data_IF_092314534060
#
_entry.id   IF_092314534060
#
_cell.length_a   1.000
_cell.length_b   1.000
_cell.length_c   1.000
_cell.angle_alpha   90.00
_cell.angle_beta   90.00
_cell.angle_gamma   90.00
#
_symmetry.space_group_name_H-M   'P 1'
#
loop_
_entity.id
_entity.type
_entity.pdbx_description
1 polymer ?
#
# COMPACT_ATOMS: atom_id res chain seq x y z
N UNK A 1 -24.15 1.16 1.41
CA UNK A 1 -23.51 -0.13 1.19
C UNK A 1 -23.08 -0.33 -0.16
N UNK A 2 -21.96 0.64 -0.34
CA UNK A 2 -20.67 -0.02 -0.08
C UNK A 2 -19.43 0.88 0.04
N UNK A 3 -18.99 1.20 1.44
CA UNK A 3 -18.18 2.29 1.47
C UNK A 3 -16.82 1.54 2.22
N UNK A 4 -16.04 0.98 1.35
CA UNK A 4 -14.83 0.24 1.98
C UNK A 4 -13.65 1.31 1.77
N UNK A 5 -13.52 2.10 3.13
CA UNK A 5 -12.82 3.35 2.84
C UNK A 5 -11.68 1.93 2.81
N UNK A 6 -10.68 2.48 2.20
CA UNK A 6 -8.94 2.07 1.91
C UNK A 6 -8.45 2.58 3.56
N UNK A 7 -8.58 1.07 4.28
CA UNK A 7 -8.23 1.31 5.64
C UNK A 7 -6.82 1.40 5.58
N UNK A 8 -5.45 2.32 5.47
CA UNK A 8 -4.51 2.21 6.16
C UNK A 8 -4.84 3.14 7.57
N UNK A 9 -5.57 1.67 8.06
CA UNK A 9 -5.86 1.33 9.41
C UNK A 9 -4.21 1.20 10.44
N UNK A 10 -3.99 2.09 11.13
CA UNK A 10 -2.96 1.24 11.93
C UNK A 10 -2.76 -0.31 12.16
N UNK A 11 -3.46 -1.07 12.29
CA UNK A 11 -3.42 -2.57 11.82
C UNK A 11 -3.06 -2.96 10.82
N UNK A 12 -3.46 -2.32 9.41
CA UNK A 12 -3.13 -3.73 8.12
C UNK A 12 -2.12 -2.15 6.89
N UNK A 13 -1.51 -1.59 7.03
CA UNK A 13 -0.79 -0.43 6.83
C UNK A 13 0.63 -0.81 5.93
N UNK A 14 0.77 -1.78 4.93
CA UNK A 14 1.65 -1.41 4.17
C UNK A 14 1.95 -0.49 2.89
N UNK A 15 3.39 -0.10 2.20
CA UNK A 15 4.33 0.27 1.33
C UNK A 15 4.62 -0.49 0.54
N UNK A 16 5.02 -0.04 -0.87
CA UNK A 16 4.73 -0.37 -2.24
C UNK A 16 6.46 -1.14 -2.37
N UNK A 17 7.03 -2.26 -3.30
CA UNK A 17 8.03 -2.23 -3.60
C UNK A 17 8.38 -1.29 -4.89
N UNK A 18 7.57 -0.70 -5.24
CA UNK A 18 7.45 0.59 -6.62
C UNK A 18 7.20 1.62 -6.29
N UNK A 19 8.93 2.59 -6.77
CA UNK A 19 8.72 3.61 -6.12
C UNK A 19 8.05 4.93 -6.73
N UNK A 20 7.47 4.27 -8.41
CA UNK A 20 6.50 5.30 -9.17
C UNK A 20 5.09 4.84 -9.08
N UNK A 21 4.65 4.25 -8.01
CA UNK A 21 3.28 4.30 -7.51
C UNK A 21 2.41 5.47 -7.37
N UNK A 22 1.64 5.47 -8.65
CA UNK A 22 0.73 6.59 -8.70
C UNK A 22 -0.63 6.62 -7.73
N UNK A 23 -1.79 7.93 -7.55
CA UNK A 23 -2.71 7.74 -7.15
C UNK A 23 -3.77 7.16 -8.02
N UNK A 24 -3.44 7.27 -9.17
CA UNK A 24 -4.25 6.85 -10.10
C UNK A 24 -4.44 5.26 -10.17
N UNK A 25 -2.92 4.57 -10.15
CA UNK A 25 -2.65 3.48 -10.08
C UNK A 25 -3.92 2.86 -9.11
N UNK A 26 -3.52 3.60 -7.34
CA UNK A 26 -4.27 3.41 -6.60
C UNK A 26 -5.66 2.77 -6.76
N UNK A 27 -6.35 4.07 -6.77
CA UNK A 27 -7.55 4.15 -7.81
C UNK A 27 -8.45 3.20 -8.68
N UNK A 28 -7.40 2.87 -9.34
CA UNK A 28 -7.81 1.82 -10.57
C UNK A 28 -7.88 0.24 -10.02
N UNK A 29 -7.24 -0.05 -8.88
CA UNK A 29 -7.17 -1.40 -8.27
C UNK A 29 -8.73 -2.08 -8.32
N UNK A 30 -8.75 -2.75 -8.77
CA UNK A 30 -10.14 -3.75 -9.00
C UNK A 30 -10.17 -4.32 -7.39
N UNK A 31 -10.74 -4.09 -6.45
CA UNK A 31 -11.22 -4.47 -4.78
C UNK A 31 -12.03 -5.88 -4.68
N UNK A 32 -12.75 -6.04 -5.70
CA UNK A 32 -13.62 -7.29 -5.88
C UNK A 32 -13.30 -8.62 -6.36
N UNK A 33 -12.12 -8.64 -5.93
CA UNK A 33 -11.06 -9.74 -6.41
C UNK A 33 -10.04 -10.25 -5.42
N UNK A 34 -9.42 -11.36 -5.38
CA UNK A 34 -8.13 -11.88 -4.15
C UNK A 34 -7.19 -10.93 -4.57
N UNK A 35 -6.18 -10.54 -3.64
CA UNK A 35 -4.87 -10.08 -4.07
C UNK A 35 -4.11 -11.71 -4.47
N UNK A 36 -3.32 -11.34 -5.10
CA UNK A 36 -2.65 -11.61 -6.42
C UNK A 36 -1.37 -11.41 -7.13
N UNK A 37 -0.70 -12.12 -7.98
CA UNK A 37 0.78 -12.13 -8.39
C UNK A 37 0.81 -11.18 -9.72
N UNK A 38 -0.47 -10.46 -10.25
CA UNK A 38 -0.55 -9.57 -10.91
C UNK A 38 -0.59 -8.36 -10.85
N UNK A 39 -0.24 -6.72 -11.82
CA UNK A 39 0.23 -5.71 -11.01
C UNK A 39 -0.84 -5.54 -10.35
N UNK A 40 -2.34 -5.27 -10.33
CA UNK A 40 -2.80 -4.78 -9.70
C UNK A 40 -3.52 -5.47 -8.46
N UNK A 41 -3.71 -6.43 -8.43
CA UNK A 41 -3.90 -7.57 -7.01
C UNK A 41 -2.73 -7.20 -6.09
N UNK A 42 -1.03 -7.24 -7.06
CA UNK A 42 0.23 -7.27 -6.19
C UNK A 42 0.41 -5.83 -5.21
N UNK A 43 -0.50 -4.97 -6.09
CA UNK A 43 -0.28 -3.36 -5.16
C UNK A 43 -1.80 -3.27 -4.14
N UNK A 44 -2.63 -3.93 -4.30
CA UNK A 44 -3.34 -4.27 -3.57
C UNK A 44 -2.64 -5.34 -2.01
N UNK A 45 -2.40 -6.54 -2.47
CA UNK A 45 -1.61 -7.27 -1.52
C UNK A 45 -0.41 -6.78 -0.39
N UNK A 46 0.40 -5.91 -1.36
CA UNK A 46 1.43 -5.72 -0.62
C UNK A 46 0.30 -3.90 0.17
N UNK A 47 -0.29 -3.30 -0.07
CA UNK A 47 -1.23 -2.35 0.48
C UNK A 47 -1.48 -2.88 1.98
N UNK A 48 -2.15 -4.07 1.88
CA UNK A 48 -2.66 -5.16 2.74
C UNK A 48 -1.48 -5.76 3.87
N UNK A 49 -0.83 -6.51 3.67
CA UNK A 49 0.17 -7.32 3.54
C UNK A 49 1.65 -7.10 3.95
N UNK A 50 2.36 -5.84 3.60
CA UNK A 50 3.60 -4.90 3.76
C UNK A 50 3.52 -4.41 5.52
N UNK A 51 4.99 -4.73 5.78
CA UNK A 51 4.96 -4.77 6.99
C UNK A 51 6.52 -3.54 7.38
N UNK A 52 6.74 -2.84 8.30
CA UNK A 52 7.69 -1.77 8.49
C UNK A 52 9.26 -2.88 9.12
N UNK A 53 10.23 -2.28 8.81
CA UNK A 53 11.43 -3.04 8.99
C UNK A 53 12.64 -1.86 9.67
N UNK A 54 13.51 -2.21 10.35
CA UNK A 54 14.53 -1.26 10.96
C UNK A 54 15.48 -0.83 9.63
N UNK A 55 16.22 -1.83 9.15
CA UNK A 55 17.01 -1.48 7.60
C UNK A 55 16.29 -0.97 6.58
N UNK A 56 17.70 -0.17 5.98
CA UNK A 56 16.92 0.61 4.61
C UNK A 56 16.34 -0.63 3.51
N UNK A 57 15.78 -0.10 2.74
CA UNK A 57 15.39 -0.98 1.63
C UNK A 57 14.38 -1.61 1.63
N UNK A 58 14.12 -2.60 0.54
CA UNK A 58 12.85 -3.57 0.51
C UNK A 58 13.17 -5.07 0.73
N UNK A 59 12.70 -5.57 1.12
CA UNK A 59 13.07 -7.09 1.29
C UNK A 59 11.76 -8.23 1.46
N UNK A 60 11.66 -9.34 0.77
CA UNK A 60 10.61 -10.09 0.67
C UNK A 60 10.11 -10.52 1.75
N UNK A 61 8.43 -10.75 1.55
CA UNK A 61 8.02 -11.27 3.39
C UNK A 61 8.27 -12.71 3.09
N UNK A 62 8.13 -13.66 4.41
CA UNK A 62 7.76 -14.96 4.07
C UNK A 62 5.88 -14.78 4.23
N UNK A 63 5.40 -13.99 3.92
CA UNK A 63 4.00 -14.01 3.65
C UNK A 63 3.93 -13.53 1.86
N UNK A 64 2.94 -14.55 1.47
CA UNK A 64 2.82 -14.42 -0.03
C UNK A 64 2.26 -12.79 -0.42
N UNK A 65 3.09 -11.97 -1.27
CA UNK A 65 2.67 -11.41 -2.35
C UNK A 65 2.75 -9.51 -1.19
N UNK A 66 3.82 -9.95 -0.05
CA UNK A 66 3.90 -8.72 0.85
C UNK A 66 5.33 -8.71 0.76
N UNK A 67 6.00 -7.45 1.32
CA UNK A 67 7.59 -7.19 2.26
C UNK A 67 7.26 -6.57 2.66
N UNK A 68 9.13 -6.36 3.55
CA UNK A 68 9.05 -5.67 4.55
C UNK A 68 9.85 -3.80 4.05
N UNK A 69 9.82 -3.18 4.23
CA UNK A 69 9.96 -1.83 3.99
C UNK A 69 10.82 -0.92 5.18
N UNK A 70 12.28 -0.64 4.79
CA UNK A 70 12.82 0.49 5.62
C UNK A 70 12.10 2.03 5.81
N UNK A 71 12.75 2.43 6.75
CA UNK A 71 12.65 4.04 6.80
C UNK A 71 12.65 4.77 5.38
N UNK A 72 14.04 4.35 4.48
CA UNK A 72 14.40 5.17 3.45
C UNK A 72 13.01 4.97 2.32
N UNK A 73 12.32 4.03 2.02
CA UNK A 73 11.34 3.77 1.38
C UNK A 73 9.73 4.53 2.01
N UNK A 74 9.45 5.00 3.13
CA UNK A 74 9.31 5.45 3.85
C UNK A 74 9.03 6.81 3.42
N UNK A 75 10.09 7.36 3.60
CA UNK A 75 10.72 9.23 3.34
C UNK A 75 10.15 9.14 2.10
N UNK A 76 10.33 8.48 0.99
CA UNK A 76 10.24 8.55 -0.38
C UNK A 76 8.81 8.66 -1.01
N UNK A 77 8.28 7.58 -0.14
CA UNK A 77 6.56 7.51 -0.34
C UNK A 77 5.71 8.56 -0.14
N UNK A 78 6.82 9.24 1.34
CA UNK A 78 5.74 10.32 1.98
C UNK A 78 4.66 11.49 1.26
N UNK A 79 5.08 11.88 -0.01
CA UNK A 79 4.69 12.95 -0.31
C UNK A 79 3.28 11.65 -1.20
N UNK A 80 3.38 11.15 -1.65
CA UNK A 80 2.37 9.75 -1.93
C UNK A 80 1.19 9.73 -0.68
N UNK A 81 1.41 9.06 0.03
CA UNK A 81 0.86 8.61 1.82
C UNK A 81 0.17 10.16 1.90
N UNK A 82 0.95 11.15 1.73
CA UNK A 82 -0.04 13.06 2.64
C UNK A 82 -1.15 12.80 1.58
N UNK A 83 -0.79 12.75 0.27
CA UNK A 83 -2.09 12.90 -0.62
C UNK A 83 -2.87 11.97 -0.40
N UNK A 84 -2.60 10.15 -0.33
CA UNK A 84 -3.43 9.36 0.18
C UNK A 84 -4.62 10.27 1.33
N UNK A 85 -3.83 10.05 2.43
CA UNK A 85 -4.22 10.79 3.73
C UNK A 85 -5.37 11.66 3.86
N UNK A 86 -4.85 12.79 2.65
CA UNK A 86 -6.00 14.11 2.48
C UNK A 86 -6.75 13.23 1.40
N UNK A 87 -7.24 12.60 0.30
CA UNK A 87 -8.12 12.24 0.13
C UNK A 87 -9.14 11.22 0.58
N UNK A 88 -8.65 10.95 1.76
CA UNK A 88 -9.71 10.03 2.27
C UNK A 88 -10.00 11.18 3.36
N UNK A 89 -9.41 12.05 3.95
CA UNK A 89 -10.24 12.98 5.13
C UNK A 89 -11.39 13.92 4.50
N UNK A 90 -11.32 13.62 3.07
CA UNK A 90 -12.45 14.64 2.32
C UNK A 90 -13.66 13.91 1.85
N UNK A 91 -13.71 12.23 1.97
CA UNK A 91 -14.68 11.71 1.77
C UNK A 91 -15.71 11.62 3.05
N UNK A 92 -15.80 12.34 3.82
CA UNK A 92 -17.17 12.15 5.28
C UNK A 92 -18.54 13.24 4.38
#
# INVERSE_FOLDING_TARGET
MYRILLQFNKQHGGLFSRKDVSLDEINRINRFTEPGEEVGQLLMAQMLWSDPMEENGWKESIRPFGGAFGPDVTILLNPLISKIRHAQSYEI
#
